data_IF_029196307281
#
_entry.id   IF_029196307281
#
_cell.length_a   1.000
_cell.length_b   1.000
_cell.length_c   1.000
_cell.angle_alpha   90.00
_cell.angle_beta   90.00
_cell.angle_gamma   90.00
#
_symmetry.space_group_name_H-M   'P 1'
#
loop_
_entity.id
_entity.type
_entity.pdbx_description
1 polymer ?
#
# COMPACT_ATOMS: atom_id res chain seq x y z
N UNK A 1 20.19 -0.78 10.63
CA UNK A 1 19.14 -1.25 11.29
C UNK A 1 19.55 -2.46 11.13
N UNK A 2 19.49 -3.29 12.66
CA UNK A 2 19.41 -5.38 12.39
C UNK A 2 18.40 -5.67 12.12
N UNK A 3 18.13 -6.48 11.93
CA UNK A 3 17.14 -7.89 11.61
C UNK A 3 16.30 -7.57 13.08
N UNK A 4 16.51 -7.56 14.12
CA UNK A 4 15.39 -7.49 15.13
C UNK A 4 14.92 -5.62 14.95
N UNK A 5 15.19 -5.51 14.89
CA UNK A 5 14.99 -3.77 14.57
C UNK A 5 14.04 -3.77 13.56
N UNK A 6 14.42 -4.14 12.42
CA UNK A 6 13.72 -4.62 11.10
C UNK A 6 12.11 -5.11 11.51
N UNK A 7 12.22 -5.83 12.05
CA UNK A 7 11.31 -6.78 12.31
C UNK A 7 10.39 -6.55 13.38
N UNK A 8 10.59 -5.67 14.59
CA UNK A 8 10.02 -4.86 15.04
C UNK A 8 9.26 -3.62 14.78
N UNK A 9 10.00 -3.04 13.73
CA UNK A 9 9.08 -1.98 12.77
C UNK A 9 8.20 -2.19 11.97
N UNK A 10 8.88 -3.24 11.26
CA UNK A 10 7.55 -3.78 10.78
C UNK A 10 5.93 -4.44 11.31
N UNK A 11 6.21 -5.26 12.62
CA UNK A 11 5.38 -5.10 13.57
C UNK A 11 4.84 -4.16 14.02
N UNK A 12 5.03 -2.80 14.12
CA UNK A 12 4.92 -1.68 14.65
C UNK A 12 2.86 -1.51 14.71
N UNK A 13 2.47 -1.01 15.55
CA UNK A 13 0.59 -1.11 15.77
C UNK A 13 0.35 -0.32 14.58
N UNK A 14 1.02 -0.03 14.59
CA UNK A 14 0.16 1.42 13.06
C UNK A 14 -0.23 0.24 11.87
N UNK A 15 1.00 -0.76 11.58
CA UNK A 15 0.83 -1.80 10.66
C UNK A 15 -0.38 -3.01 11.32
N UNK A 16 0.13 -2.63 12.06
CA UNK A 16 -1.89 -3.85 12.47
C UNK A 16 -3.12 -3.24 13.32
N UNK A 17 -3.34 -1.74 13.21
CA UNK A 17 -3.93 -1.41 13.21
C UNK A 17 -4.87 -1.10 11.87
N UNK A 18 -4.16 -0.94 11.12
CA UNK A 18 -4.27 -0.72 9.17
C UNK A 18 -4.98 -1.67 9.25
N UNK A 19 -4.24 -2.92 9.56
CA UNK A 19 -4.91 -3.95 8.84
C UNK A 19 -6.33 -4.26 9.50
N UNK A 20 -6.61 -3.85 10.47
CA UNK A 20 -8.00 -4.15 11.18
C UNK A 20 -9.12 -2.78 11.33
N UNK A 21 -8.85 -1.80 10.44
CA UNK A 21 -9.53 -0.96 10.04
C UNK A 21 -10.05 -1.31 8.59
N UNK A 22 -8.80 -1.64 7.93
CA UNK A 22 -9.32 -1.54 6.79
C UNK A 22 -9.40 -2.90 5.65
N UNK A 23 -9.59 -4.04 6.54
CA UNK A 23 -9.20 -5.06 6.29
C UNK A 23 -8.22 -5.38 5.45
N UNK A 24 -7.95 -7.02 5.05
CA UNK A 24 -6.66 -7.92 4.44
C UNK A 24 -6.49 -6.46 3.34
N UNK A 25 -4.95 -6.99 2.85
CA UNK A 25 -4.59 -5.50 1.48
C UNK A 25 -5.23 -6.32 0.62
N UNK A 26 -5.93 -7.42 -0.15
CA UNK A 26 -6.61 -7.57 -1.07
C UNK A 26 -8.03 -7.28 -1.01
N UNK A 27 -8.30 -6.96 -0.02
CA UNK A 27 -9.77 -6.70 -0.14
C UNK A 27 -9.67 -5.04 -0.07
N UNK A 28 -8.57 -4.00 0.61
CA UNK A 28 -8.82 -3.06 -0.21
C UNK A 28 -8.32 -2.83 -1.50
N UNK A 29 -7.52 -3.43 -2.58
CA UNK A 29 -7.10 -3.61 -3.38
C UNK A 29 -8.23 -3.74 -4.32
N UNK A 30 -9.46 -4.65 -3.95
CA UNK A 30 -10.32 -4.97 -4.81
C UNK A 30 -11.65 -3.66 -4.69
N UNK A 31 -11.72 -2.72 -3.73
CA UNK A 31 -12.54 -1.82 -3.33
C UNK A 31 -11.96 -0.72 -4.37
N UNK A 32 -10.40 -0.62 -4.47
CA UNK A 32 -10.07 0.43 -5.31
C UNK A 32 -10.23 0.15 -6.97
N UNK A 33 -10.07 -0.88 -6.96
CA UNK A 33 -10.13 -1.50 -8.48
C UNK A 33 -11.40 -1.43 -9.00
N UNK A 34 -12.53 -1.33 -8.17
CA UNK A 34 -13.80 -0.99 -8.17
C UNK A 34 -14.04 0.28 -8.81
N UNK A 35 -13.56 1.31 -7.86
CA UNK A 35 -13.65 2.45 -7.68
C UNK A 35 -12.93 3.16 -9.32
N UNK A 36 -11.77 2.66 -9.23
CA UNK A 36 -11.27 2.99 -10.50
C UNK A 36 -11.85 2.65 -11.44
N UNK A 37 -12.10 1.74 -12.15
CA UNK A 37 -12.90 0.51 -12.87
C UNK A 37 -13.98 1.92 -13.34
N UNK A 38 -15.01 2.65 -12.19
CA UNK A 38 -15.80 3.21 -12.77
C UNK A 38 -15.37 4.78 -12.98
N UNK A 39 -14.25 5.24 -12.68
CA UNK A 39 -13.51 6.41 -13.08
C UNK A 39 -12.87 6.06 -14.45
N UNK A 40 -12.05 5.32 -14.95
CA UNK A 40 -11.60 5.31 -15.84
C UNK A 40 -12.15 4.83 -17.03
N UNK A 41 -14.00 4.25 -17.07
CA UNK A 41 -14.44 3.38 -18.07
C UNK A 41 -14.10 2.01 -18.76
N UNK A 42 -13.30 1.32 -17.85
CA UNK A 42 -12.19 0.18 -17.92
C UNK A 42 -12.25 -0.49 -17.02
N UNK A 43 -12.12 -1.99 -17.03
CA UNK A 43 -12.11 -3.23 -15.98
C UNK A 43 -10.70 -2.90 -14.91
N UNK A 44 -10.52 -2.46 -13.96
CA UNK A 44 -9.03 -2.31 -13.28
C UNK A 44 -9.23 -3.50 -12.68
N UNK A 45 -8.20 -4.55 -12.23
CA UNK A 45 -8.08 -5.59 -11.12
C UNK A 45 -7.22 -5.23 -10.10
N UNK A 46 -7.54 -6.04 -8.94
CA UNK A 46 -7.02 -5.69 -7.17
C UNK A 46 -5.18 -5.65 -7.49
N UNK A 47 -4.67 -6.89 -8.22
CA UNK A 47 -3.08 -6.72 -8.84
C UNK A 47 -2.55 -5.64 -9.88
N UNK A 48 -3.36 -5.34 -10.73
CA UNK A 48 -3.08 -3.29 -11.11
C UNK A 48 -2.93 -2.72 -10.05
N UNK A 49 -3.92 -2.70 -8.90
CA UNK A 49 -4.17 -1.49 -7.96
C UNK A 49 -2.40 -1.71 -7.21
N UNK A 50 -2.38 -3.06 -6.80
CA UNK A 50 -1.12 -3.16 -5.99
C UNK A 50 0.26 -2.69 -6.51
N UNK A 51 0.43 -2.92 -7.77
CA UNK A 51 1.49 -2.10 -8.59
C UNK A 51 1.27 -0.74 -9.18
N UNK A 52 0.29 -0.33 -8.84
CA UNK A 52 0.11 1.47 -9.29
C UNK A 52 0.70 1.40 -7.49
N UNK A 53 0.06 1.33 -6.61
CA UNK A 53 0.19 1.71 -5.37
C UNK A 53 1.92 1.42 -4.88
N UNK A 54 2.30 0.01 -5.91
CA UNK A 54 4.01 0.30 -5.57
C UNK A 54 4.90 1.26 -6.59
N UNK A 55 4.07 1.77 -7.44
CA UNK A 55 4.84 2.84 -7.73
C UNK A 55 4.48 4.43 -7.70
N UNK A 56 3.42 4.53 -7.01
CA UNK A 56 3.52 6.23 -6.21
C UNK A 56 4.95 6.25 -4.91
N UNK A 57 4.68 4.87 -4.26
CA UNK A 57 5.49 4.69 -2.87
C UNK A 57 7.25 5.22 -3.95
N UNK A 58 7.69 4.42 -4.71
CA UNK A 58 8.82 4.86 -5.31
C UNK A 58 8.97 6.03 -6.08
N UNK A 59 7.97 6.77 -6.27
CA UNK A 59 7.57 8.38 -6.88
C UNK A 59 8.00 9.26 -5.32
N UNK A 60 7.22 8.13 -4.27
CA UNK A 60 7.82 9.26 -3.38
C UNK A 60 8.94 9.42 -2.64
N UNK A 61 9.47 8.24 -2.60
CA UNK A 61 10.97 7.57 -2.12
C UNK A 61 11.44 8.65 -2.96
N UNK A 62 11.97 8.56 -4.10
CA UNK A 62 12.80 9.47 -5.31
C UNK A 62 12.53 11.08 -5.24
N UNK A 63 11.47 11.51 -4.54
CA UNK A 63 11.26 12.56 -4.58
C UNK A 63 11.86 13.18 -3.02
N UNK A 64 11.69 12.14 -2.03
CA UNK A 64 11.45 12.32 -0.70
C UNK A 64 12.40 11.20 0.15
N UNK A 65 13.72 10.84 -0.22
CA UNK A 65 15.09 9.70 -0.13
C UNK A 65 14.36 9.26 1.09
N UNK A 66 14.45 10.53 2.68
CA UNK A 66 14.55 9.82 3.94
C UNK A 66 13.14 10.30 4.26
N UNK A 67 11.98 9.76 3.90
CA UNK A 67 10.90 9.63 3.62
C UNK A 67 10.57 8.22 4.10
N UNK A 68 11.01 7.52 5.28
CA UNK A 68 10.76 6.52 6.09
C UNK A 68 9.87 5.33 5.63
N UNK A 69 8.52 5.90 5.63
CA UNK A 69 6.93 5.49 5.11
C UNK A 69 6.29 5.88 3.88
N UNK A 70 7.33 5.79 2.80
CA UNK A 70 7.17 5.64 1.90
C UNK A 70 7.43 4.34 1.25
#
# INVERSE_FOLDING_TARGET
>A
MTREEILADASSPVTTVRAEEYGDAHRMHARIAAIWSAILGHAVTPHQVALCMAGLKLARLAHLPDHRDS
#
